data_IF_516542408463
#
_entry.id   IF_516542408463
#
_cell.length_a   1.000
_cell.length_b   1.000
_cell.length_c   1.000
_cell.angle_alpha   90.00
_cell.angle_beta   90.00
_cell.angle_gamma   90.00
#
_symmetry.space_group_name_H-M   'P 1'
#
loop_
_entity.id
_entity.type
_entity.pdbx_description
1 polymer ?
#
# COMPACT_ATOMS: atom_id res chain seq x y z
N UNK A 1 -17.89 18.11 11.55
CA UNK A 1 -18.48 16.90 10.18
C UNK A 1 -17.60 17.44 9.44
N UNK A 2 -17.12 16.43 8.45
CA UNK A 2 -16.02 16.91 7.71
C UNK A 2 -17.08 17.54 6.44
N UNK A 3 -16.92 18.64 6.23
CA UNK A 3 -17.31 18.96 4.47
C UNK A 3 -16.03 18.28 3.45
N UNK A 4 -17.04 17.04 3.20
CA UNK A 4 -16.32 16.37 1.58
C UNK A 4 -16.59 17.20 0.84
N UNK A 5 -15.29 18.02 -0.35
CA UNK A 5 -15.58 18.12 -1.72
C UNK A 5 -16.60 17.52 -2.52
N UNK A 6 -17.24 17.67 -3.26
CA UNK A 6 -17.87 16.83 -3.95
C UNK A 6 -17.43 16.02 -5.03
N UNK A 7 -16.35 16.77 -5.56
CA UNK A 7 -15.19 15.66 -6.31
C UNK A 7 -15.19 14.57 -5.33
N UNK A 8 -14.59 14.81 -4.12
CA UNK A 8 -14.02 13.78 -3.46
C UNK A 8 -15.79 13.19 -2.87
N UNK A 9 -16.56 13.02 -3.04
CA UNK A 9 -17.85 12.14 -2.70
C UNK A 9 -17.69 11.40 -3.95
N UNK A 10 -17.92 12.01 -5.52
CA UNK A 10 -18.35 11.44 -5.85
C UNK A 10 -16.92 10.35 -7.02
N UNK A 11 -15.73 10.52 -6.47
CA UNK A 11 -14.76 9.51 -6.17
C UNK A 11 -14.45 8.66 -5.36
N UNK A 12 -15.10 8.76 -4.14
CA UNK A 12 -15.29 7.11 -3.44
C UNK A 12 -16.53 6.67 -3.73
N UNK A 13 -17.39 6.96 -4.06
CA UNK A 13 -18.56 6.55 -4.37
C UNK A 13 -18.08 5.57 -5.85
N UNK A 14 -17.26 6.52 -6.79
CA UNK A 14 -17.11 5.45 -7.93
C UNK A 14 -16.70 4.02 -7.40
N UNK A 15 -15.25 4.50 -7.20
CA UNK A 15 -14.46 3.36 -6.33
C UNK A 15 -14.95 2.24 -5.71
N UNK A 16 -16.11 2.88 -5.08
CA UNK A 16 -16.72 1.80 -4.25
C UNK A 16 -17.70 0.82 -4.89
N UNK A 17 -18.42 1.56 -5.87
CA UNK A 17 -19.40 0.75 -6.91
C UNK A 17 -18.39 -0.18 -8.03
N UNK A 18 -17.10 0.49 -8.66
CA UNK A 18 -16.17 -0.47 -9.10
C UNK A 18 -16.04 -1.48 -8.35
N UNK A 19 -15.79 -1.57 -6.97
CA UNK A 19 -14.71 -2.54 -6.64
C UNK A 19 -16.21 -3.60 -6.33
N UNK A 20 -17.38 -3.19 -5.79
CA UNK A 20 -18.45 -4.35 -5.55
C UNK A 20 -19.03 -4.92 -6.64
N UNK A 21 -18.95 -4.30 -8.25
CA UNK A 21 -18.78 -4.90 -9.14
C UNK A 21 -18.19 -5.78 -9.21
N UNK A 22 -16.12 -5.71 -9.54
CA UNK A 22 -15.88 -6.27 -10.03
C UNK A 22 -15.35 -7.43 -8.66
N UNK A 23 -15.86 -7.12 -7.63
CA UNK A 23 -15.92 -8.50 -6.89
C UNK A 23 -16.98 -9.25 -7.11
N UNK A 24 -18.29 -9.15 -7.44
CA UNK A 24 -19.15 -9.71 -7.98
C UNK A 24 -18.76 -10.78 -9.10
N UNK A 25 -18.43 -10.41 -10.16
CA UNK A 25 -17.89 -10.79 -11.04
C UNK A 25 -17.14 -11.63 -10.78
N UNK A 26 -15.92 -11.32 -10.22
CA UNK A 26 -14.63 -12.40 -9.36
C UNK A 26 -15.39 -13.23 -9.05
N UNK A 27 -16.39 -13.39 -8.21
CA UNK A 27 -16.57 -14.48 -7.34
C UNK A 27 -17.48 -15.45 -8.31
N UNK A 28 -17.40 -14.78 -9.20
CA UNK A 28 -18.61 -16.02 -10.51
C UNK A 28 -17.81 -16.81 -11.16
N UNK A 29 -16.42 -15.67 -11.46
CA UNK A 29 -15.05 -16.46 -11.92
C UNK A 29 -14.69 -17.40 -11.24
N UNK A 30 -14.75 -17.43 -10.15
CA UNK A 30 -13.99 -17.95 -8.82
C UNK A 30 -15.25 -19.68 -9.04
N UNK A 31 -16.45 -19.12 -8.94
CA UNK A 31 -17.31 -20.04 -8.77
C UNK A 31 -17.06 -21.03 -10.40
N UNK A 32 -17.14 -20.65 -11.67
CA UNK A 32 -16.94 -21.49 -12.91
C UNK A 32 -15.80 -22.11 -12.26
N UNK A 33 -14.79 -21.48 -11.92
CA UNK A 33 -13.13 -22.27 -12.16
C UNK A 33 -13.19 -23.86 -10.88
N UNK A 34 -13.38 -23.21 -9.64
CA UNK A 34 -14.00 -24.53 -9.18
C UNK A 34 -15.15 -25.27 -9.35
N UNK A 35 -16.08 -25.32 -9.66
CA UNK A 35 -16.76 -25.81 -10.66
C UNK A 35 -16.43 -26.80 -11.88
N UNK A 36 -15.65 -26.02 -12.36
CA UNK A 36 -14.45 -26.70 -13.63
C UNK A 36 -13.46 -27.77 -12.90
N UNK A 37 -12.81 -27.31 -11.99
CA UNK A 37 -11.76 -28.01 -11.11
C UNK A 37 -12.23 -29.50 -10.59
N UNK A 38 -13.31 -29.40 -9.63
CA UNK A 38 -14.33 -30.03 -8.81
C UNK A 38 -14.83 -31.64 -10.39
N UNK A 39 -14.44 -31.43 -10.95
CA UNK A 39 -14.67 -32.45 -12.34
C UNK A 39 -13.36 -33.37 -12.65
N UNK A 40 -12.28 -33.17 -12.07
CA UNK A 40 -10.71 -33.95 -12.01
C UNK A 40 -11.09 -34.02 -10.49
N UNK A 41 -10.47 -35.27 -10.65
CA UNK A 41 -10.10 -35.93 -9.23
C UNK A 41 -8.94 -35.77 -8.68
N UNK A 42 -8.16 -35.06 -8.18
CA UNK A 42 -6.99 -34.99 -7.41
C UNK A 42 -6.81 -35.94 -6.79
N UNK A 43 -5.55 -36.80 -7.21
CA UNK A 43 -5.55 -38.08 -6.33
C UNK A 43 -4.05 -37.72 -5.42
N UNK A 44 -4.17 -38.68 -4.31
CA UNK A 44 -3.68 -38.48 -3.41
C UNK A 44 -1.82 -38.67 -3.72
N UNK A 45 -1.31 -39.14 -4.81
CA UNK A 45 -0.14 -39.11 -5.08
C UNK A 45 0.56 -38.11 -5.43
N UNK A 46 1.89 -37.69 -5.37
CA UNK A 46 2.76 -36.84 -5.49
C UNK A 46 2.20 -35.47 -6.93
N UNK A 47 1.75 -36.09 -7.90
CA UNK A 47 1.20 -35.05 -9.15
C UNK A 47 -0.01 -34.70 -8.79
N UNK A 48 -0.81 -35.25 -7.72
CA UNK A 48 -2.38 -34.43 -7.48
C UNK A 48 -2.35 -33.78 -5.89
N UNK A 49 -0.86 -34.02 -5.35
CA UNK A 49 -0.02 -32.60 -4.04
C UNK A 49 0.01 -31.60 -5.26
N UNK A 50 0.90 -31.66 -6.11
CA UNK A 50 0.86 -30.62 -7.16
C UNK A 50 0.02 -29.93 -7.35
N UNK A 51 -1.31 -30.74 -8.47
CA UNK A 51 -2.22 -30.32 -8.84
C UNK A 51 -3.58 -29.67 -7.53
N UNK A 52 -3.43 -30.10 -6.63
CA UNK A 52 -3.86 -29.18 -4.99
C UNK A 52 -3.12 -27.96 -5.19
N UNK A 53 -2.21 -27.86 -4.79
CA UNK A 53 -1.34 -26.63 -4.84
C UNK A 53 -1.51 -25.55 -5.59
N UNK A 54 -1.56 -25.90 -6.96
CA UNK A 54 -1.76 -25.33 -8.08
C UNK A 54 -3.68 -24.19 -7.77
N UNK A 55 -4.10 -25.37 -7.61
CA UNK A 55 -5.98 -24.81 -7.29
C UNK A 55 -5.39 -23.79 -6.39
N UNK A 56 -4.89 -24.28 -4.85
CA UNK A 56 -4.91 -23.61 -3.72
C UNK A 56 -4.18 -21.79 -4.08
N UNK A 57 -3.34 -21.87 -5.04
CA UNK A 57 -2.66 -20.77 -5.57
C UNK A 57 -3.80 -19.95 -6.29
N UNK A 58 -4.03 -20.71 -7.50
CA UNK A 58 -5.13 -19.46 -7.98
C UNK A 58 -6.30 -19.33 -7.16
N UNK A 59 -6.90 -19.88 -6.37
CA UNK A 59 -7.95 -19.24 -5.23
C UNK A 59 -7.67 -18.10 -4.38
N UNK A 60 -6.01 -18.25 -4.22
CA UNK A 60 -5.55 -17.09 -3.97
C UNK A 60 -4.92 -15.56 -4.51
N UNK A 61 -4.72 -16.24 -6.00
CA UNK A 61 -4.76 -15.16 -6.67
C UNK A 61 -6.01 -14.16 -6.72
N UNK A 62 -7.27 -14.55 -7.10
CA UNK A 62 -8.69 -14.22 -7.09
C UNK A 62 -8.90 -13.47 -5.45
N UNK A 63 -8.76 -14.17 -4.24
CA UNK A 63 -8.39 -13.80 -3.03
C UNK A 63 -7.37 -12.01 -2.66
N UNK A 64 -6.49 -12.20 -3.64
CA UNK A 64 -6.01 -11.36 -3.35
C UNK A 64 -5.93 -10.06 -4.61
N UNK A 65 -6.89 -10.26 -5.45
CA UNK A 65 -7.56 -9.67 -6.53
C UNK A 65 -8.54 -8.69 -5.69
N UNK A 66 -9.51 -9.48 -4.99
CA UNK A 66 -10.70 -8.71 -4.00
C UNK A 66 -9.65 -7.62 -2.89
N UNK A 67 -8.77 -8.64 -2.20
CA UNK A 67 -7.99 -7.49 -1.43
C UNK A 67 -7.51 -6.18 -2.33
N UNK A 68 -7.29 -6.17 -3.11
CA UNK A 68 -6.71 -5.13 -3.66
C UNK A 68 -7.85 -4.23 -3.53
N UNK A 69 -9.10 -4.54 -4.32
CA UNK A 69 -10.26 -3.24 -4.67
C UNK A 69 -10.39 -2.98 -3.01
N UNK A 70 -10.56 -3.98 -2.02
CA UNK A 70 -10.67 -3.19 -0.83
C UNK A 70 -9.76 -2.30 -0.09
N UNK A 71 -8.97 -2.58 -0.49
CA UNK A 71 -7.58 -1.60 0.04
C UNK A 71 -7.53 -0.41 -1.17
N UNK A 72 -8.12 -0.28 -2.01
CA UNK A 72 -8.05 0.68 -3.39
C UNK A 72 -8.85 1.80 -2.36
N UNK A 73 -9.93 1.20 -1.91
CA UNK A 73 -11.05 1.71 -0.89
C UNK A 73 -10.51 2.57 0.30
N UNK A 74 -10.02 1.75 1.06
CA UNK A 74 -9.13 2.38 1.95
C UNK A 74 -8.09 3.28 1.85
N UNK A 75 -7.25 3.20 0.67
CA UNK A 75 -5.86 4.47 0.10
C UNK A 75 -7.32 5.76 0.22
N UNK A 76 -8.73 5.43 -1.11
CA UNK A 76 -8.97 6.66 -1.42
C UNK A 76 -9.29 7.82 -0.04
N UNK A 77 -10.20 6.29 1.09
CA UNK A 77 -10.95 7.02 2.48
C UNK A 77 -9.73 8.31 2.86
N UNK A 78 -8.88 7.00 3.17
CA UNK A 78 -7.64 8.24 3.55
C UNK A 78 -6.89 9.13 2.90
N UNK A 79 -6.89 9.45 1.95
CA UNK A 79 -6.07 10.03 0.81
C UNK A 79 -7.23 11.45 1.21
N UNK A 80 -8.56 11.31 0.98
CA UNK A 80 -9.68 12.15 1.31
C UNK A 80 -9.88 12.97 2.78
N UNK A 81 -10.10 11.86 3.64
CA UNK A 81 -9.65 12.03 4.85
C UNK A 81 -8.67 13.29 5.71
N UNK A 82 -7.21 12.44 4.90
CA UNK A 82 -6.07 13.31 4.91
C UNK A 82 -5.65 15.07 4.22
N UNK A 83 -6.35 14.45 2.60
CA UNK A 83 -6.32 15.90 2.09
C UNK A 83 -5.01 15.91 1.21
N UNK A 84 -4.59 14.52 1.44
CA UNK A 84 -3.15 14.67 1.14
C UNK A 84 -2.90 13.88 -0.82
N UNK A 85 -2.49 14.54 -1.47
CA UNK A 85 -3.00 14.43 -3.32
C UNK A 85 -2.23 13.76 -3.64
N UNK A 86 -0.30 13.36 -2.86
CA UNK A 86 0.50 12.03 -3.08
C UNK A 86 -0.19 10.60 -3.00
N UNK A 87 -1.25 10.66 -2.08
CA UNK A 87 -1.89 9.55 -1.77
C UNK A 87 -2.70 9.47 -2.98
N UNK A 88 -3.55 10.22 -3.92
CA UNK A 88 -4.29 10.44 -4.83
C UNK A 88 -3.82 9.94 -5.81
N UNK A 89 -2.23 10.30 -6.63
CA UNK A 89 -1.72 9.89 -7.33
C UNK A 89 -1.54 7.98 -7.12
N UNK A 90 -1.09 7.85 -5.90
CA UNK A 90 -0.37 6.08 -5.36
C UNK A 90 -1.99 5.57 -5.61
N UNK A 91 -2.79 6.41 -5.42
CA UNK A 91 -4.51 5.65 -6.00
C UNK A 91 -4.24 5.06 -7.56
N UNK A 92 -4.26 5.94 -8.13
CA UNK A 92 -4.26 6.04 -9.50
C UNK A 92 -3.29 5.32 -10.18
N UNK A 93 -2.01 5.10 -9.64
CA UNK A 93 -1.03 4.39 -9.86
C UNK A 93 -1.29 2.91 -9.09
N UNK A 94 -1.79 2.56 -8.19
CA UNK A 94 -2.35 1.29 -7.70
C UNK A 94 -3.57 0.59 -8.69
N UNK A 95 -4.32 1.54 -8.96
CA UNK A 95 -5.10 1.10 -10.20
C UNK A 95 -4.90 0.26 -11.72
N UNK A 96 -3.45 1.08 -11.81
CA UNK A 96 -2.81 0.71 -13.23
C UNK A 96 -2.01 -0.40 -12.73
N UNK A 97 -1.50 -0.78 -11.54
CA UNK A 97 -0.70 -2.44 -11.37
C UNK A 97 -1.98 -3.24 -10.91
N UNK A 98 -3.59 -2.75 -10.43
CA UNK A 98 -4.58 -4.24 -10.42
C UNK A 98 -4.50 -4.45 -12.07
N UNK A 99 -4.40 -3.55 -13.11
CA UNK A 99 -4.85 -3.73 -14.29
C UNK A 99 -3.58 -4.50 -14.77
N UNK A 100 -2.40 -4.68 -14.54
CA UNK A 100 -1.64 -5.31 -15.09
C UNK A 100 -1.78 -6.53 -14.63
N UNK A 101 -2.31 -6.90 -13.29
CA UNK A 101 -2.43 -8.02 -12.53
C UNK A 101 -3.43 -8.94 -13.16
N UNK A 102 -4.87 -7.94 -13.44
CA UNK A 102 -5.85 -8.66 -14.22
C UNK A 102 -5.41 -9.66 -15.50
N UNK A 103 -4.46 -8.64 -16.07
CA UNK A 103 -4.00 -9.36 -17.63
C UNK A 103 -2.99 -10.24 -17.03
N UNK A 104 -2.40 -10.52 -16.07
CA UNK A 104 -1.53 -11.90 -15.76
C UNK A 104 -2.44 -12.81 -15.29
N UNK A 105 -3.44 -12.54 -14.54
CA UNK A 105 -4.63 -13.42 -14.32
C UNK A 105 -5.20 -14.30 -15.33
N UNK A 106 -5.68 -13.65 -16.36
CA UNK A 106 -6.00 -14.18 -17.19
C UNK A 106 -5.64 -15.31 -17.47
N UNK A 107 -3.96 -14.76 -18.03
CA UNK A 107 -2.72 -15.62 -18.83
C UNK A 107 -2.69 -17.14 -18.21
N UNK A 108 -2.65 -17.09 -16.58
CA UNK A 108 -2.46 -17.58 -15.69
C UNK A 108 -3.56 -18.65 -16.04
N UNK A 109 -4.71 -18.29 -15.53
CA UNK A 109 -6.37 -19.24 -16.06
C UNK A 109 -6.20 -19.95 -17.47
N UNK A 110 -5.57 -19.72 -18.18
CA UNK A 110 -5.55 -20.42 -19.47
C UNK A 110 -4.57 -21.67 -19.18
N UNK A 111 -2.91 -21.44 -18.86
CA UNK A 111 -2.22 -22.56 -18.31
C UNK A 111 -2.91 -23.45 -17.34
N UNK A 112 -3.99 -23.27 -15.93
CA UNK A 112 -4.13 -23.71 -15.00
C UNK A 112 -4.99 -24.82 -15.89
N UNK A 113 -5.75 -24.30 -16.83
CA UNK A 113 -7.02 -24.83 -17.16
C UNK A 113 -6.28 -26.09 -18.14
N UNK A 114 -5.40 -25.59 -18.88
CA UNK A 114 -4.92 -26.19 -19.85
C UNK A 114 -3.97 -27.65 -19.55
N UNK A 115 -3.25 -27.16 -18.23
CA UNK A 115 -2.10 -28.44 -17.75
C UNK A 115 -3.71 -29.35 -16.11
N UNK A 116 -4.32 -28.61 -15.89
CA UNK A 116 -5.23 -29.02 -14.94
C UNK A 116 -5.87 -30.43 -15.84
N UNK A 117 -6.52 -30.15 -16.67
CA UNK A 117 -7.66 -30.69 -17.88
C UNK A 117 -6.36 -31.56 -18.40
N UNK A 118 -5.16 -31.30 -18.93
CA UNK A 118 -3.93 -32.39 -19.49
C UNK A 118 -3.16 -33.68 -18.20
N UNK A 119 -3.37 -33.44 -16.72
CA UNK A 119 -2.83 -34.01 -15.76
C UNK A 119 -3.22 -35.05 -14.60
N UNK A 120 -4.14 -34.26 -14.64
CA UNK A 120 -4.89 -34.55 -13.68
C UNK A 120 -6.13 -36.24 -14.02
N UNK A 121 -7.10 -36.58 -13.06
CA UNK A 121 -7.43 -38.08 -13.42
C UNK A 121 -8.98 -37.29 -13.40
N UNK A 122 -9.45 -37.91 -14.78
CA UNK A 122 -11.16 -37.17 -15.50
C UNK A 122 -11.92 -38.19 -14.48
N UNK A 123 -13.05 -37.45 -13.56
CA UNK A 123 -13.67 -38.27 -12.90
C UNK A 123 -14.82 -37.50 -12.46
N UNK A 124 -15.85 -37.15 -13.68
CA UNK A 124 -16.92 -35.76 -13.08
C UNK A 124 -17.48 -36.24 -12.20
N UNK A 125 -17.94 -35.27 -11.32
CA UNK A 125 -19.19 -35.21 -9.91
C UNK A 125 -20.18 -35.24 -10.97
N UNK A 126 -20.61 -34.23 -11.59
CA UNK A 126 -22.12 -33.79 -12.36
C UNK A 126 -22.09 -34.77 -12.81
N UNK A 127 -23.61 -35.03 -13.05
CA UNK A 127 -23.80 -35.97 -14.15
C UNK A 127 -24.38 -35.81 -15.50
N UNK A 128 -24.13 -34.13 -15.54
CA UNK A 128 -24.24 -33.54 -17.28
C UNK A 128 -22.91 -34.43 -17.45
N UNK A 129 -21.86 -34.53 -17.42
CA UNK A 129 -21.05 -34.99 -18.18
C UNK A 129 -20.61 -36.62 -18.16
N UNK A 130 -20.21 -37.17 -19.11
CA UNK A 130 -20.58 -38.27 -18.87
C UNK A 130 -18.85 -38.78 -18.86
N UNK A 131 -19.06 -39.64 -17.89
CA UNK A 131 -17.40 -40.69 -17.43
C UNK A 131 -17.14 -40.80 -19.03
N UNK A 132 -15.25 -41.05 -18.74
CA UNK A 132 -14.47 -41.50 -19.93
C UNK A 132 -13.49 -40.71 -19.94
N UNK A 133 -12.49 -40.88 -20.45
CA UNK A 133 -10.97 -40.02 -20.89
C UNK A 133 -11.79 -39.63 -22.01
N UNK A 134 -12.37 -40.26 -23.08
CA UNK A 134 -12.90 -39.24 -24.47
C UNK A 134 -13.78 -37.86 -24.38
N UNK A 135 -13.94 -37.99 -23.26
CA UNK A 135 -15.06 -36.95 -22.80
C UNK A 135 -14.09 -36.05 -22.04
N UNK A 136 -13.23 -36.35 -21.61
CA UNK A 136 -12.20 -35.22 -20.65
C UNK A 136 -12.60 -33.84 -20.93
N UNK A 137 -12.53 -33.16 -22.16
CA UNK A 137 -12.66 -32.25 -22.75
C UNK A 137 -13.51 -31.39 -22.64
N UNK A 138 -15.26 -32.10 -22.54
CA UNK A 138 -16.37 -31.64 -22.76
C UNK A 138 -16.50 -30.30 -21.35
N UNK A 139 -16.38 -31.05 -20.37
CA UNK A 139 -16.24 -29.91 -19.10
C UNK A 139 -16.06 -28.52 -19.33
N UNK A 140 -14.63 -28.23 -19.49
CA UNK A 140 -13.55 -27.41 -20.18
C UNK A 140 -14.50 -26.47 -21.54
N UNK A 141 -14.92 -27.25 -22.41
CA UNK A 141 -15.51 -26.58 -23.71
C UNK A 141 -16.94 -26.07 -22.77
N UNK A 142 -17.41 -26.39 -21.90
CA UNK A 142 -18.59 -25.68 -21.49
C UNK A 142 -18.27 -24.70 -20.42
N UNK A 143 -17.58 -24.34 -19.49
CA UNK A 143 -17.29 -23.12 -18.78
C UNK A 143 -16.38 -22.53 -18.99
N UNK A 144 -15.51 -23.01 -19.94
CA UNK A 144 -14.27 -21.62 -20.64
C UNK A 144 -15.23 -20.82 -21.87
N UNK A 145 -16.23 -20.77 -22.46
CA UNK A 145 -16.98 -20.07 -23.02
C UNK A 145 -17.59 -18.93 -22.13
N UNK A 146 -17.73 -19.74 -21.06
CA UNK A 146 -18.55 -18.56 -20.00
C UNK A 146 -18.08 -18.09 -19.06
N UNK A 147 -16.61 -18.48 -19.17
CA UNK A 147 -15.91 -17.96 -17.84
C UNK A 147 -15.15 -16.64 -18.57
N UNK A 148 -14.19 -17.16 -19.92
CA UNK A 148 -13.37 -16.08 -20.59
C UNK A 148 -14.34 -14.57 -20.62
N UNK A 149 -15.29 -14.61 -21.15
CA UNK A 149 -16.27 -13.20 -21.64
C UNK A 149 -16.00 -12.33 -19.87
N UNK A 150 -16.23 -12.58 -18.98
CA UNK A 150 -16.44 -12.24 -17.85
C UNK A 150 -14.58 -11.44 -17.32
N UNK A 151 -13.83 -12.30 -17.39
CA UNK A 151 -12.61 -11.78 -17.29
C UNK A 151 -11.78 -10.58 -18.35
N UNK A 152 -12.57 -10.89 -19.56
CA UNK A 152 -12.20 -9.63 -20.35
C UNK A 152 -13.38 -8.62 -19.93
N UNK A 153 -14.50 -8.58 -19.30
CA UNK A 153 -14.88 -7.64 -18.86
C UNK A 153 -14.51 -6.61 -17.93
N UNK A 154 -13.87 -7.83 -16.81
CA UNK A 154 -13.54 -7.43 -15.39
C UNK A 154 -12.02 -6.34 -15.95
N UNK A 155 -11.46 -7.02 -16.95
CA UNK A 155 -10.01 -5.78 -17.28
C UNK A 155 -10.77 -4.51 -18.13
N UNK A 156 -11.68 -5.12 -19.13
CA UNK A 156 -12.16 -3.70 -19.74
C UNK A 156 -12.79 -2.67 -18.48
N UNK A 157 -13.08 -2.97 -17.54
CA UNK A 157 -13.93 -2.23 -16.72
C UNK A 157 -12.84 -1.34 -15.91
N UNK A 158 -11.46 -2.15 -15.47
CA UNK A 158 -10.64 -1.81 -14.97
C UNK A 158 -9.89 -0.54 -15.79
N UNK A 159 -9.66 -0.99 -16.71
CA UNK A 159 -9.26 -0.03 -17.83
C UNK A 159 -9.91 1.38 -18.27
N UNK A 160 -11.31 1.09 -18.02
CA UNK A 160 -12.13 2.66 -18.49
C UNK A 160 -12.07 3.14 -16.97
N UNK A 161 -11.73 2.75 -16.09
CA UNK A 161 -12.03 3.34 -14.67
C UNK A 161 -10.77 3.57 -14.50
N UNK A 162 -9.60 3.17 -14.80
CA UNK A 162 -8.37 3.78 -15.11
C UNK A 162 -8.26 5.31 -15.61
N UNK A 163 -8.62 5.07 -16.61
CA UNK A 163 -8.78 6.98 -16.94
C UNK A 163 -9.84 7.75 -16.74
N UNK A 164 -10.72 6.99 -16.74
CA UNK A 164 -12.08 7.66 -14.93
C UNK A 164 -10.98 8.22 -14.33
N UNK A 165 -10.42 7.33 -13.25
CA UNK A 165 -9.39 7.70 -12.09
C UNK A 165 -8.42 8.84 -12.22
N UNK A 166 -7.65 8.70 -13.41
CA UNK A 166 -6.54 9.42 -13.63
C UNK A 166 -7.48 10.86 -13.99
N UNK A 167 -8.69 10.74 -14.25
CA UNK A 167 -9.05 12.33 -14.66
C UNK A 167 -9.49 12.78 -13.18
N UNK A 168 -10.23 12.27 -12.47
CA UNK A 168 -10.21 12.55 -10.86
C UNK A 168 -9.58 13.06 -10.39
N UNK A 169 -8.32 12.22 -9.80
CA UNK A 169 -7.29 11.63 -9.30
C UNK A 169 -6.76 13.93 -9.91
N UNK A 170 -6.52 13.83 -10.96
CA UNK A 170 -6.28 15.43 -11.47
C UNK A 170 -6.84 16.68 -11.38
N UNK A 171 -7.98 16.47 -10.71
CA UNK A 171 -9.02 17.65 -10.40
C UNK A 171 -8.44 16.99 -8.78
N UNK A 172 -8.63 16.37 -7.91
CA UNK A 172 -8.41 16.47 -6.75
C UNK A 172 -7.02 16.68 -6.20
N UNK A 173 -6.25 16.73 -7.32
CA UNK A 173 -4.77 16.91 -7.11
C UNK A 173 -4.64 18.66 -6.97
N UNK A 174 -5.38 19.13 -8.16
CA UNK A 174 -5.34 20.73 -8.42
C UNK A 174 -6.21 21.56 -6.67
N UNK A 175 -6.99 20.61 -6.35
CA UNK A 175 -7.88 21.08 -4.96
C UNK A 175 -7.51 21.13 -3.64
N UNK A 176 -6.43 20.00 -3.27
CA UNK A 176 -5.50 19.72 -2.37
C UNK A 176 -4.80 20.52 -2.42
N UNK A 177 -3.98 20.42 -3.46
CA UNK A 177 -2.97 21.34 -3.58
C UNK A 177 -2.73 22.84 -3.67
N UNK A 178 -4.08 23.28 -3.51
CA UNK A 178 -4.29 24.89 -3.10
C UNK A 178 -4.71 24.83 -1.80
N UNK A 179 -5.20 24.19 -0.78
CA UNK A 179 -5.60 24.21 0.53
C UNK A 179 -3.82 23.90 0.94
N UNK A 180 -2.98 23.10 0.80
CA UNK A 180 -1.97 22.80 1.22
C UNK A 180 -0.86 24.15 1.25
N UNK A 181 -1.38 24.95 -0.26
CA UNK A 181 -0.55 25.70 -0.16
C UNK A 181 -1.21 26.98 0.71
N UNK A 182 -1.97 27.48 1.19
CA UNK A 182 -2.70 27.96 1.81
C UNK A 182 -2.07 27.76 3.51
N UNK A 183 -1.80 26.42 3.76
CA UNK A 183 -1.43 26.06 5.13
C UNK A 183 0.31 26.29 4.90
N UNK A 184 0.94 25.67 4.47
CA UNK A 184 2.35 25.42 4.02
C UNK A 184 3.03 26.89 3.79
N UNK A 185 2.71 27.69 3.09
CA UNK A 185 2.84 28.83 2.20
C UNK A 185 4.26 29.30 2.72
N UNK A 186 4.37 29.49 4.03
CA UNK A 186 5.28 30.82 4.27
C UNK A 186 6.74 30.27 4.60
N UNK A 187 7.20 28.77 4.32
CA UNK A 187 8.09 28.22 4.09
C UNK A 187 8.61 27.30 2.94
N UNK A 188 9.22 27.68 2.18
CA UNK A 188 9.81 26.48 0.86
C UNK A 188 10.03 24.80 1.68
N UNK A 189 11.29 25.43 2.67
CA UNK A 189 11.80 24.06 3.29
C UNK A 189 10.66 23.25 3.89
N UNK A 190 10.07 24.09 4.67
CA UNK A 190 8.96 23.13 5.88
C UNK A 190 8.00 22.40 4.36
N UNK A 191 7.64 23.12 3.47
CA UNK A 191 6.64 22.55 2.04
C UNK A 191 7.32 21.02 1.94
N UNK A 192 8.78 21.15 1.36
CA UNK A 192 9.17 20.13 0.83
C UNK A 192 9.73 19.18 1.92
N UNK A 193 9.82 19.41 3.12
CA UNK A 193 9.31 18.59 4.21
C UNK A 193 8.81 17.64 4.21
N UNK A 194 7.52 18.29 4.27
CA UNK A 194 5.98 17.78 4.04
C UNK A 194 5.95 17.06 2.88
N UNK A 195 6.20 17.49 1.88
CA UNK A 195 5.86 16.66 0.61
C UNK A 195 6.87 15.31 1.02
N UNK A 196 7.84 15.52 0.97
CA UNK A 196 8.72 13.96 0.78
C UNK A 196 8.30 13.36 2.30
N UNK A 197 8.08 13.36 3.80
CA UNK A 197 7.22 12.56 4.56
C UNK A 197 5.59 12.39 3.68
N UNK A 198 5.24 13.06 3.67
CA UNK A 198 4.05 12.53 3.02
C UNK A 198 4.08 11.47 1.84
N UNK A 199 5.11 11.28 1.12
CA UNK A 199 5.57 10.37 0.00
C UNK A 199 5.80 8.97 0.42
N UNK A 200 6.97 9.28 1.76
CA UNK A 200 7.52 8.61 2.62
C UNK A 200 6.05 7.64 3.28
N UNK A 201 4.97 8.57 3.96
CA UNK A 201 3.79 7.48 4.63
C UNK A 201 3.05 6.66 3.36
N UNK A 202 2.99 7.30 2.28
CA UNK A 202 2.32 6.52 0.81
C UNK A 202 2.81 5.31 0.90
N UNK A 203 4.35 5.54 0.39
CA UNK A 203 4.90 4.58 -0.30
C UNK A 203 4.62 3.18 1.34
N UNK A 204 5.14 3.27 2.38
CA UNK A 204 5.17 2.49 3.30
C UNK A 204 3.87 1.92 3.23
N UNK A 205 2.54 2.69 3.35
CA UNK A 205 1.14 1.62 2.98
C UNK A 205 1.24 0.75 1.78
N UNK A 206 1.72 1.44 0.74
CA UNK A 206 1.72 0.90 -0.45
C UNK A 206 2.65 -0.46 -0.41
N UNK A 207 3.90 -0.34 0.37
CA UNK A 207 4.54 -1.55 0.90
C UNK A 207 4.15 -2.83 1.39
N UNK A 208 2.94 -2.21 2.85
CA UNK A 208 2.09 -3.01 3.34
C UNK A 208 1.68 -3.91 2.63
N UNK A 209 0.64 -3.78 1.35
CA UNK A 209 -0.44 -4.52 0.44
C UNK A 209 0.31 -5.37 -0.04
N UNK A 210 1.85 -5.21 -1.32
CA UNK A 210 2.44 -5.94 -1.79
C UNK A 210 3.63 -6.85 -1.29
N UNK A 211 3.94 -6.60 0.00
CA UNK A 211 4.41 -7.23 1.28
C UNK A 211 3.95 -8.45 1.52
N UNK A 212 2.53 -8.18 2.19
CA UNK A 212 1.36 -8.56 2.51
C UNK A 212 0.72 -9.92 1.33
N UNK A 213 0.79 -9.31 -0.01
CA UNK A 213 0.22 -9.64 -0.83
C UNK A 213 1.59 -10.73 -1.35
N UNK A 214 2.64 -10.42 -1.49
CA UNK A 214 3.55 -11.48 -1.66
C UNK A 214 3.77 -12.91 -0.57
N UNK A 215 3.39 -12.29 0.77
CA UNK A 215 3.57 -13.42 1.96
C UNK A 215 2.19 -14.63 1.54
N UNK A 216 1.24 -13.93 1.36
CA UNK A 216 0.00 -14.66 0.77
C UNK A 216 0.32 -15.54 -0.06
N UNK A 217 0.80 -15.69 -1.14
CA UNK A 217 1.25 -16.51 -2.72
C UNK A 217 2.24 -17.45 -1.94
N UNK A 218 3.07 -17.32 -1.10
CA UNK A 218 3.83 -18.16 -0.33
C UNK A 218 2.58 -19.69 0.77
N UNK A 219 2.09 -19.55 0.59
CA UNK A 219 1.07 -20.63 1.63
C UNK A 219 0.89 -21.37 0.35
N UNK A 220 0.59 -21.38 -0.66
CA UNK A 220 0.57 -22.70 -1.47
C UNK A 220 1.74 -23.23 -1.78
N UNK A 221 3.07 -22.70 -1.45
CA UNK A 221 4.22 -23.23 -1.56
C UNK A 221 4.98 -24.52 -0.63
N UNK A 222 3.76 -24.86 0.01
CA UNK A 222 4.02 -26.30 0.61
C UNK A 222 3.47 -27.57 -0.34
N UNK A 223 2.96 -27.71 -0.71
CA UNK A 223 2.08 -28.25 -2.07
C UNK A 223 2.42 -28.36 -2.89
N UNK A 224 2.78 -27.47 -4.05
CA UNK A 224 3.51 -27.29 -5.05
C UNK A 224 5.23 -27.80 -4.89
N UNK A 225 5.67 -27.86 -3.38
CA UNK A 225 7.25 -28.37 -3.41
C UNK A 225 8.40 -27.63 -3.38
N UNK A 226 7.87 -26.01 -3.18
CA UNK A 226 9.28 -25.24 -2.80
C UNK A 226 10.52 -25.28 -2.01
N UNK A 227 11.93 -25.30 -2.54
CA UNK A 227 12.78 -26.01 -1.65
C UNK A 227 12.68 -25.40 -0.14
N UNK A 228 12.07 -24.48 0.00
CA UNK A 228 12.45 -23.43 1.61
C UNK A 228 10.76 -23.18 1.91
N UNK A 229 10.20 -24.07 2.52
CA UNK A 229 8.69 -24.22 2.74
C UNK A 229 8.23 -23.04 4.14
N UNK A 230 8.77 -23.39 4.60
CA UNK A 230 7.87 -22.94 6.23
C UNK A 230 8.82 -21.59 6.60
N UNK A 231 10.11 -21.69 6.87
CA UNK A 231 10.96 -20.69 7.41
C UNK A 231 10.75 -19.32 6.84
N UNK A 232 10.99 -19.12 5.10
CA UNK A 232 10.66 -18.13 4.07
C UNK A 232 8.99 -17.32 4.26
N UNK A 233 8.09 -18.09 4.83
CA UNK A 233 6.87 -17.66 4.87
C UNK A 233 6.45 -17.19 5.99
N UNK A 234 7.42 -17.40 7.21
CA UNK A 234 7.64 -16.87 8.44
C UNK A 234 8.63 -15.86 8.87
N UNK A 235 9.52 -15.90 7.70
CA UNK A 235 10.90 -14.91 7.36
C UNK A 235 10.23 -13.49 7.20
N UNK A 236 9.61 -13.64 5.56
CA UNK A 236 8.80 -12.53 5.34
C UNK A 236 7.40 -11.93 5.94
N UNK A 237 6.68 -12.57 6.50
CA UNK A 237 5.91 -12.14 7.68
C UNK A 237 6.37 -11.59 8.53
N UNK A 238 7.04 -11.48 9.58
CA UNK A 238 7.79 -11.57 10.49
C UNK A 238 8.55 -10.23 10.59
N UNK A 239 9.34 -9.86 9.98
CA UNK A 239 10.65 -9.18 9.20
C UNK A 239 9.48 -8.11 8.62
N UNK A 240 8.85 -8.45 7.55
CA UNK A 240 8.14 -7.62 6.69
C UNK A 240 7.17 -6.91 8.07
N UNK A 241 6.61 -7.10 8.53
CA UNK A 241 5.40 -6.60 9.56
C UNK A 241 6.17 -5.80 10.26
N UNK A 242 7.17 -6.20 10.97
CA UNK A 242 8.36 -5.70 11.63
C UNK A 242 8.78 -4.25 11.06
N UNK A 243 9.77 -4.92 10.12
CA UNK A 243 10.14 -3.50 9.22
C UNK A 243 9.48 -2.39 8.86
N UNK A 244 7.92 -2.65 8.68
CA UNK A 244 6.94 -1.67 7.76
C UNK A 244 5.97 -1.15 9.66
N UNK A 245 6.03 -1.76 10.63
CA UNK A 245 5.78 -1.30 11.86
C UNK A 245 6.51 0.05 12.51
N UNK A 246 7.88 -0.61 12.63
CA UNK A 246 9.37 0.63 12.88
C UNK A 246 9.22 1.46 12.04
N UNK A 247 8.76 1.55 10.31
CA UNK A 247 8.95 2.78 9.65
C UNK A 247 7.71 3.65 9.64
N UNK A 248 6.38 2.96 10.22
CA UNK A 248 5.23 3.35 10.67
C UNK A 248 5.07 4.29 11.52
N UNK A 249 5.64 3.68 12.91
CA UNK A 249 6.04 4.61 13.72
C UNK A 249 6.77 5.36 13.60
N UNK A 250 8.00 5.50 13.34
CA UNK A 250 9.20 6.28 12.88
C UNK A 250 8.52 7.65 12.43
N UNK A 251 7.88 7.20 11.28
CA UNK A 251 7.10 8.60 10.40
C UNK A 251 5.85 9.53 11.02
N UNK A 252 5.42 8.49 12.19
CA UNK A 252 4.56 8.99 12.64
C UNK A 252 4.86 10.32 13.91
N UNK A 253 5.91 9.71 13.86
CA UNK A 253 6.53 10.34 15.09
C UNK A 253 7.43 11.64 15.07
N UNK A 254 8.18 11.30 14.08
CA UNK A 254 9.42 11.92 13.46
C UNK A 254 10.85 11.45 14.44
N UNK A 255 10.27 10.11 14.18
CA UNK A 255 11.67 9.64 15.54
C UNK A 255 12.91 9.31 14.81
N UNK A 256 13.97 10.43 14.53
CA UNK A 256 15.01 10.18 13.49
C UNK A 256 15.82 8.74 13.79
N UNK A 257 16.00 8.39 15.18
CA UNK A 257 16.72 7.29 15.32
C UNK A 257 15.97 5.68 15.00
N UNK A 258 15.08 6.14 15.09
CA UNK A 258 13.95 4.93 15.22
C UNK A 258 14.07 5.18 13.44
N UNK A 259 13.80 5.62 12.37
CA UNK A 259 13.97 5.87 10.94
C UNK A 259 15.39 5.47 10.45
N UNK A 260 16.30 5.73 10.56
CA UNK A 260 17.82 5.08 10.90
C UNK A 260 18.01 3.69 11.28
N UNK A 261 17.61 3.23 12.29
CA UNK A 261 16.90 1.68 12.39
C UNK A 261 16.21 1.07 11.12
N UNK A 262 15.25 1.57 10.99
CA UNK A 262 14.60 1.39 9.13
C UNK A 262 15.16 1.34 8.16
N UNK A 263 15.80 2.76 7.94
CA UNK A 263 16.81 2.81 6.67
C UNK A 263 17.52 1.28 6.50
N UNK A 264 18.43 0.98 7.45
CA UNK A 264 19.80 -0.17 7.60
C UNK A 264 18.75 -1.71 7.34
N UNK A 265 17.74 -1.47 8.06
CA UNK A 265 16.82 -3.03 7.93
C UNK A 265 15.82 -2.72 6.75
N UNK A 266 15.70 -2.10 5.34
CA UNK A 266 15.32 -1.56 4.38
C UNK A 266 16.75 -2.32 3.38
N UNK A 267 18.01 -1.64 3.55
CA UNK A 267 19.20 -1.86 3.29
C UNK A 267 19.19 -3.25 2.96
N UNK A 268 18.97 -4.36 4.53
CA UNK A 268 19.41 -5.62 4.36
C UNK A 268 17.82 -6.25 3.21
N UNK A 269 17.00 -5.59 3.63
CA UNK A 269 15.68 -6.63 2.42
C UNK A 269 15.60 -6.08 1.27
N UNK A 270 16.69 -5.23 0.80
CA UNK A 270 16.90 -4.91 -0.94
C UNK A 270 17.02 -5.91 -1.53
N UNK A 271 18.43 -6.80 -0.55
CA UNK A 271 19.10 -7.99 -0.72
C UNK A 271 18.58 -9.10 -0.95
N UNK A 272 17.62 -9.05 0.01
CA UNK A 272 16.50 -10.90 -0.07
C UNK A 272 15.51 -10.57 -1.45
N UNK A 273 15.10 -9.44 -1.70
CA UNK A 273 14.10 -8.78 -2.81
C UNK A 273 14.66 -9.38 -4.17
N UNK A 274 15.72 -8.73 -4.06
CA UNK A 274 16.90 -9.02 -5.22
C UNK A 274 17.17 -10.54 -5.51
N UNK A 275 17.51 -11.26 -4.35
CA UNK A 275 17.69 -12.77 -4.48
C UNK A 275 16.69 -13.50 -4.90
N UNK A 276 15.72 -13.08 -4.17
CA UNK A 276 14.43 -14.06 -4.34
C UNK A 276 14.00 -13.37 -5.79
N UNK A 277 13.41 -12.59 -6.32
CA UNK A 277 13.76 -11.88 -7.92
C UNK A 277 15.01 -13.11 -9.09
N UNK A 278 16.05 -13.17 -8.78
CA UNK A 278 16.93 -13.97 -9.58
C UNK A 278 16.49 -15.10 -9.31
N UNK A 279 16.48 -15.84 -8.30
CA UNK A 279 16.23 -17.11 -7.86
C UNK A 279 15.04 -18.02 -8.69
N UNK A 280 13.83 -17.14 -8.62
CA UNK A 280 12.49 -17.18 -9.44
C UNK A 280 12.50 -17.37 -11.11
N UNK A 281 13.74 -16.24 -11.19
CA UNK A 281 13.64 -16.25 -12.82
C UNK A 281 14.65 -17.00 -13.50
N UNK A 282 15.62 -17.57 -12.52
CA UNK A 282 16.19 -18.94 -13.32
C UNK A 282 15.72 -20.25 -13.15
N UNK A 283 15.28 -21.07 -14.19
CA UNK A 283 14.58 -22.23 -14.16
C UNK A 283 15.68 -23.09 -13.72
N UNK A 284 15.20 -24.23 -12.72
CA UNK A 284 16.22 -25.36 -12.28
C UNK A 284 16.12 -26.03 -13.56
N UNK A 285 17.36 -27.13 -13.56
CA UNK A 285 17.92 -27.60 -14.47
C UNK A 285 17.27 -29.16 -13.98
N UNK A 286 16.07 -29.53 -12.88
CA UNK A 286 15.83 -30.49 -12.21
C UNK A 286 14.64 -30.58 -12.86
N UNK A 287 14.09 -32.24 -13.55
CA UNK A 287 13.26 -32.77 -14.35
C UNK A 287 11.19 -32.04 -14.26
N UNK A 288 11.05 -31.69 -12.67
CA UNK A 288 10.24 -30.32 -12.37
C UNK A 288 10.57 -29.51 -11.97
N UNK A 289 9.99 -27.98 -12.62
CA UNK A 289 10.20 -26.78 -12.05
C UNK A 289 9.12 -26.26 -11.50
N UNK A 290 9.41 -26.33 -10.12
CA UNK A 290 8.04 -26.01 -9.15
C UNK A 290 7.67 -24.48 -9.19
N UNK A 291 8.29 -23.37 -10.03
CA UNK A 291 8.04 -22.52 -9.86
C UNK A 291 6.52 -21.85 -11.11
N UNK A 292 6.90 -23.24 -12.28
CA UNK A 292 6.50 -23.01 -13.47
C UNK A 292 5.20 -21.92 -13.89
N UNK A 293 4.45 -22.26 -12.53
CA UNK A 293 3.06 -22.14 -12.94
C UNK A 293 2.52 -21.04 -12.00
N UNK A 294 3.72 -20.44 -10.82
CA UNK A 294 3.53 -19.27 -9.46
C UNK A 294 4.43 -18.04 -10.60
N UNK A 295 5.32 -18.60 -11.11
CA UNK A 295 6.34 -18.04 -11.79
C UNK A 295 5.55 -16.30 -12.12
N UNK A 296 4.73 -16.39 -13.00
CA UNK A 296 4.33 -15.10 -13.68
C UNK A 296 4.17 -14.43 -12.63
N UNK A 297 3.25 -14.33 -11.57
CA UNK A 297 2.24 -13.39 -10.08
C UNK A 297 3.97 -13.62 -9.32
N UNK A 298 4.51 -14.17 -9.34
CA UNK A 298 5.95 -13.99 -8.17
C UNK A 298 6.75 -13.18 -8.61
N UNK A 299 7.05 -13.04 -10.13
CA UNK A 299 8.01 -12.27 -10.37
C UNK A 299 7.05 -10.95 -10.54
N UNK A 300 5.72 -10.49 -11.07
CA UNK A 300 5.06 -9.23 -11.01
C UNK A 300 5.48 -8.37 -9.52
N UNK A 301 5.24 -9.36 -8.53
CA UNK A 301 5.36 -8.85 -6.98
C UNK A 301 6.61 -8.61 -6.52
N UNK A 302 7.62 -9.06 -7.01
CA UNK A 302 9.00 -8.98 -6.86
C UNK A 302 9.68 -8.21 -7.22
N UNK A 303 8.85 -7.52 -8.69
CA UNK A 303 9.60 -6.97 -9.57
C UNK A 303 8.78 -5.38 -8.83
N UNK A 304 7.39 -4.97 -8.53
CA UNK A 304 6.94 -3.59 -8.01
C UNK A 304 7.53 -3.59 -6.03
N UNK A 305 8.02 -5.09 -5.42
CA UNK A 305 8.36 -4.39 -4.30
C UNK A 305 9.68 -4.31 -4.62
N UNK A 306 10.34 -4.73 -5.31
CA UNK A 306 11.99 -4.21 -5.40
C UNK A 306 12.06 -2.85 -5.86
N UNK A 307 11.13 -2.22 -6.58
CA UNK A 307 10.67 -1.09 -7.15
C UNK A 307 10.93 0.07 -5.60
N UNK A 308 9.15 -0.76 -5.08
CA UNK A 308 8.66 0.32 -4.14
C UNK A 308 9.82 0.36 -3.12
N UNK A 309 10.38 -0.56 -2.24
CA UNK A 309 11.51 -0.69 -1.45
C UNK A 309 12.50 0.22 -1.68
N UNK A 310 13.35 -0.03 -2.66
CA UNK A 310 14.31 0.80 -3.34
C UNK A 310 13.64 2.80 -2.84
N UNK A 311 12.61 2.91 -3.79
CA UNK A 311 11.89 4.51 -3.83
C UNK A 311 11.59 4.87 -2.01
N UNK A 312 11.50 4.03 -1.11
CA UNK A 312 10.89 3.77 0.36
C UNK A 312 12.36 4.01 0.68
N UNK A 313 13.43 3.18 0.69
CA UNK A 313 14.93 3.81 1.03
C UNK A 313 15.06 5.34 0.85
N UNK A 314 14.91 5.70 -0.59
CA UNK A 314 15.03 6.72 -1.00
C UNK A 314 14.58 8.14 -0.21
N UNK A 315 13.23 8.00 -0.13
CA UNK A 315 12.48 8.78 0.71
C UNK A 315 12.66 8.51 2.31
N UNK A 316 13.26 7.90 2.81
CA UNK A 316 13.69 7.37 4.25
C UNK A 316 14.78 8.45 4.62
N UNK A 317 16.04 8.21 3.48
CA UNK A 317 17.59 9.19 3.62
C UNK A 317 17.19 10.18 3.72
N UNK A 318 16.01 10.61 2.86
CA UNK A 318 16.14 12.37 2.40
C UNK A 318 14.81 13.10 3.59
N UNK A 319 13.99 12.46 3.67
CA UNK A 319 13.10 12.34 5.28
C UNK A 319 14.17 12.84 6.84
N UNK A 320 15.20 11.60 6.86
CA UNK A 320 16.18 11.27 8.14
C UNK A 320 16.85 12.49 7.77
N UNK A 321 17.57 13.02 6.80
CA UNK A 321 18.34 14.17 6.48
C UNK A 321 17.66 15.45 7.03
N UNK A 322 16.74 15.20 6.69
CA UNK A 322 15.31 16.97 7.26
C UNK A 322 15.37 17.08 8.08
N UNK A 323 15.26 15.70 9.26
CA UNK A 323 14.85 15.90 10.73
C UNK A 323 15.83 15.70 11.57
N UNK A 324 17.11 15.15 10.62
CA UNK A 324 18.54 16.02 11.41
C UNK A 324 19.15 17.63 11.00
N UNK A 325 18.37 17.82 10.18
CA UNK A 325 18.59 19.68 10.35
C UNK A 325 17.34 20.22 11.07
N UNK A 326 16.83 19.08 11.96
CA UNK A 326 15.67 20.20 13.19
C UNK A 326 14.42 20.40 12.44
N UNK A 327 13.74 20.04 11.20
CA UNK A 327 12.77 20.38 10.23
C UNK A 327 11.75 19.08 10.62
N UNK A 328 10.82 19.28 11.27
CA UNK A 328 9.61 18.48 12.09
C UNK A 328 8.73 18.98 11.71
N UNK A 329 8.20 18.23 10.38
CA UNK A 329 6.41 18.69 9.84
C UNK A 329 5.01 18.69 10.85
N UNK A 330 5.51 17.57 11.51
CA UNK A 330 3.73 17.06 11.86
C UNK A 330 3.71 16.99 13.18
N UNK A 331 4.99 17.15 13.84
CA UNK A 331 5.04 17.72 15.01
C UNK A 331 5.02 18.68 15.69
N UNK A 332 5.06 20.26 14.53
CA UNK A 332 4.81 21.59 14.54
C UNK A 332 3.89 21.46 13.75
N UNK A 333 3.40 21.37 13.57
CA UNK A 333 2.48 21.11 12.25
C UNK A 333 1.02 20.59 12.15
N UNK A 334 1.46 19.33 12.65
CA UNK A 334 0.21 18.21 12.75
C UNK A 334 -0.95 18.77 13.54
N UNK A 335 -2.22 18.86 12.58
CA UNK A 335 -3.32 19.72 12.80
C UNK A 335 -3.79 18.47 14.46
N UNK A 336 -3.86 19.46 16.20
CA UNK A 336 -4.81 18.50 16.66
C UNK A 336 -6.08 18.92 16.27
N UNK A 337 -6.83 17.61 16.76
CA UNK A 337 -8.17 17.53 16.46
C UNK A 337 -8.98 18.18 16.29
N UNK A 338 -8.50 19.25 17.20
CA UNK A 338 -9.62 20.37 18.41
C UNK A 338 -8.91 21.58 18.17
N UNK A 339 -8.11 22.48 17.20
CA UNK A 339 -7.92 23.93 17.33
C UNK A 339 -8.56 24.24 16.42
N UNK A 340 -9.33 25.83 16.81
CA UNK A 340 -9.88 26.46 15.75
C UNK A 340 -8.93 27.02 14.66
N UNK A 341 -9.26 27.09 13.46
CA UNK A 341 -8.63 27.87 12.07
C UNK A 341 -8.38 28.80 12.52
N UNK A 342 -6.85 29.12 12.36
CA UNK A 342 -6.25 30.66 12.51
C UNK A 342 -5.12 30.68 13.29
N UNK A 343 -4.26 29.73 13.98
CA UNK A 343 -3.29 30.46 14.59
C UNK A 343 -1.93 29.71 14.00
N UNK A 344 -1.58 29.81 13.20
CA UNK A 344 -0.13 30.03 12.69
C UNK A 344 0.49 30.42 13.90
N UNK A 345 1.57 28.76 14.39
CA UNK A 345 2.71 28.94 15.15
C UNK A 345 3.52 30.48 15.58
N UNK A 346 3.40 31.48 14.41
CA UNK A 346 4.36 32.42 13.90
C UNK A 346 3.71 33.58 14.47
N UNK A 347 2.60 33.93 15.42
CA UNK A 347 2.17 34.78 15.81
C UNK A 347 3.14 35.03 16.92
N UNK A 348 4.52 36.00 16.29
CA UNK A 348 5.29 36.51 17.26
C UNK A 348 4.82 37.25 18.58
N UNK A 349 5.08 36.94 20.11
CA UNK A 349 5.00 37.64 21.00
C UNK A 349 6.17 39.23 21.22
N UNK A 350 4.77 40.09 20.50
CA UNK A 350 5.41 41.45 20.54
C UNK A 350 4.12 42.40 20.75
N UNK A 351 3.37 41.68 22.01
CA UNK A 351 2.61 42.85 22.28
C UNK A 351 3.42 43.68 23.60
N UNK A 352 4.67 45.13 22.80
CA UNK A 352 4.57 46.24 23.80
C UNK A 352 3.73 47.20 23.31
N UNK A 353 2.46 46.91 23.76
CA UNK A 353 1.95 48.23 23.57
C UNK A 353 0.89 48.37 25.08
N UNK A 354 1.67 49.23 25.58
CA UNK A 354 1.29 50.23 26.64
C UNK A 354 -0.23 50.83 26.64
N UNK A 355 -1.38 50.45 26.77
CA UNK A 355 -2.48 51.07 26.81
C UNK A 355 -2.96 51.54 28.25
N UNK A 356 -3.72 52.65 28.35
CA UNK A 356 -3.89 52.64 29.80
C UNK A 356 -4.96 52.39 30.32
N UNK A 357 -5.12 52.04 31.60
CA UNK A 357 -6.74 51.33 32.99
C UNK A 357 -7.42 50.52 32.64
N UNK A 358 -7.47 49.69 33.51
CA UNK A 358 -8.41 48.84 34.04
C UNK A 358 -8.50 48.50 35.68
N UNK A 359 -8.02 49.11 36.54
CA UNK A 359 -7.83 48.85 37.88
C UNK A 359 -9.19 47.21 38.17
N UNK A 360 -8.23 46.43 38.70
CA UNK A 360 -9.61 45.37 39.78
C UNK A 360 -8.36 45.02 40.36
N UNK A 361 -8.90 44.88 41.85
CA UNK A 361 -8.42 44.48 43.14
C UNK A 361 -8.22 42.73 43.21
N UNK A 362 -7.48 41.93 43.49
CA UNK A 362 -7.34 40.90 43.89
C UNK A 362 -6.46 40.31 44.22
N UNK A 363 -6.43 40.41 45.49
CA UNK A 363 -5.36 39.35 46.69
C UNK A 363 -5.16 37.74 46.37
N UNK A 364 -4.17 37.14 45.92
CA UNK A 364 -3.33 36.52 47.06
C UNK A 364 -2.59 35.37 46.17
N UNK A 365 -1.19 35.47 47.01
CA UNK A 365 -0.41 34.02 47.34
C UNK A 365 -0.77 33.16 46.05
N UNK A 366 0.56 33.19 45.57
CA UNK A 366 1.45 31.72 45.45
C UNK A 366 2.75 31.88 44.75
N UNK A 367 3.93 32.26 45.52
CA UNK A 367 5.13 32.06 44.58
C UNK A 367 5.13 30.32 44.68
N UNK A 368 5.29 30.02 43.64
CA UNK A 368 5.89 28.09 43.27
C UNK A 368 7.20 28.36 42.61
N UNK A 369 8.21 28.31 43.03
CA UNK A 369 9.21 27.64 42.23
C UNK A 369 8.88 26.91 40.39
N UNK A 370 9.97 27.49 39.81
CA UNK A 370 9.63 26.68 38.31
C UNK A 370 10.41 24.97 38.70
N UNK A 371 9.55 24.61 39.17
CA UNK A 371 10.32 22.88 38.74
C UNK A 371 10.29 22.70 37.64
N UNK A 372 11.41 21.39 37.30
CA UNK A 372 11.86 21.86 35.57
C UNK A 372 10.89 20.67 35.26
N UNK A 373 9.69 20.96 34.60
CA UNK A 373 8.46 20.68 33.46
C UNK A 373 9.52 19.53 32.48
N UNK A 374 9.69 18.81 32.39
CA UNK A 374 9.75 17.57 31.21
C UNK A 374 9.44 18.16 29.94
N UNK A 375 9.97 18.94 29.26
CA UNK A 375 9.46 19.86 28.12
C UNK A 375 9.25 19.20 27.21
N UNK A 376 7.98 18.95 26.78
CA UNK A 376 7.01 18.10 25.72
C UNK A 376 7.78 17.46 24.44
N UNK A 377 7.77 16.64 24.01
CA UNK A 377 8.75 16.69 22.64
C UNK A 377 7.64 17.52 21.35
N UNK A 378 6.64 17.75 21.88
CA UNK A 378 6.50 19.30 21.12
C UNK A 378 6.93 20.47 21.31
N UNK A 379 6.67 20.97 22.78
CA UNK A 379 7.44 22.41 22.78
C UNK A 379 9.17 22.25 22.71
N UNK A 380 10.22 21.36 22.59
CA UNK A 380 10.91 21.49 22.12
C UNK A 380 11.31 20.80 20.82
N UNK A 381 10.29 20.53 19.70
CA UNK A 381 10.63 20.42 18.52
C UNK A 381 10.02 22.31 18.25
N UNK A 382 9.44 22.44 18.64
CA UNK A 382 8.91 24.02 18.65
C UNK A 382 10.03 24.98 18.94
N UNK A 383 10.98 24.58 20.27
CA UNK A 383 11.94 25.33 20.47
C UNK A 383 13.28 25.08 19.66
N UNK A 384 13.64 24.18 19.14
CA UNK A 384 14.06 23.45 17.95
C UNK A 384 14.21 24.75 16.72
N UNK A 385 12.63 24.72 16.29
CA UNK A 385 12.06 25.54 14.96
C UNK A 385 13.04 26.79 15.06
N UNK A 386 12.24 27.66 16.82
CA UNK A 386 12.83 28.75 16.82
C UNK A 386 13.63 28.82 16.90
N UNK A 387 14.87 28.28 17.50
CA UNK A 387 16.30 28.72 17.73
C UNK A 387 16.72 28.43 16.18
N UNK A 388 16.22 27.48 14.95
CA UNK A 388 16.64 27.51 13.80
C UNK A 388 16.14 28.60 12.80
N UNK A 389 14.69 29.36 13.32
CA UNK A 389 14.45 30.62 12.91
C UNK A 389 14.91 31.67 13.65
N UNK A 390 15.93 31.56 14.90
CA UNK A 390 16.45 33.02 14.66
C UNK A 390 17.92 33.01 14.77
N UNK A 391 18.94 31.84 14.26
CA UNK A 391 20.05 31.63 13.85
C UNK A 391 19.79 32.10 12.49
N UNK A 392 18.37 32.04 11.60
CA UNK A 392 18.61 32.64 10.37
C UNK A 392 18.70 33.76 10.56
N UNK A 393 17.70 35.00 11.32
CA UNK A 393 17.87 36.43 11.37
C UNK A 393 18.91 36.76 12.42
N UNK A 394 19.32 35.57 12.67
CA UNK A 394 20.91 36.55 13.45
C UNK A 394 22.13 36.70 12.77
N UNK A 395 21.77 36.30 11.36
CA UNK A 395 23.22 36.75 10.61
C UNK A 395 22.89 37.93 10.05
N UNK A 396 24.20 39.11 10.54
CA UNK A 396 24.04 40.45 9.82
C UNK A 396 24.05 40.34 8.21
N UNK A 397 23.37 41.47 7.73
CA UNK A 397 23.65 41.55 6.14
C UNK A 397 24.85 42.16 6.28
N UNK A 398 26.40 41.53 6.21
CA UNK A 398 27.61 42.33 6.10
C UNK A 398 27.94 42.65 4.55
N UNK A 399 27.15 44.15 4.67
CA UNK A 399 27.34 44.74 3.30
C UNK A 399 28.41 44.90 2.50
#
# INVERSE_FOLDING_TARGET
>A
MFKLSTIGKITIISIILQAIINTILECFVIYLHVSLVSQYELDSNSTGQLLQGISEADLIYHAIFIISLFFQILLVVDALWRRNSVQIVALVIFNLLSLAYAGIQLNQHQILEEQGTNKASYNPKDPMFQKGDAYRNTPKDYFEPRMRPIEHTIIGLISVFSIYLAFMSYLLTKEFGWENYRTYSADVRVRDAFWNLTILQTLIKMDVFFIGSYALQLIPSNQIGYYSKVPEIALVFFFGTLILLISWVSVMYEMKYLLLSAINLYGISVIYWAYRLISICIPSSSETDPYEFTRRFLIFFLAVILILVLITVLYSIICFRNMMRGLYVLTVFGRPENEPEGRSPYVGTNNNYLGPNNNYLGTDDNLESPSSKRMSNRESAIRQQQLFTQQQHGKPILD
#
